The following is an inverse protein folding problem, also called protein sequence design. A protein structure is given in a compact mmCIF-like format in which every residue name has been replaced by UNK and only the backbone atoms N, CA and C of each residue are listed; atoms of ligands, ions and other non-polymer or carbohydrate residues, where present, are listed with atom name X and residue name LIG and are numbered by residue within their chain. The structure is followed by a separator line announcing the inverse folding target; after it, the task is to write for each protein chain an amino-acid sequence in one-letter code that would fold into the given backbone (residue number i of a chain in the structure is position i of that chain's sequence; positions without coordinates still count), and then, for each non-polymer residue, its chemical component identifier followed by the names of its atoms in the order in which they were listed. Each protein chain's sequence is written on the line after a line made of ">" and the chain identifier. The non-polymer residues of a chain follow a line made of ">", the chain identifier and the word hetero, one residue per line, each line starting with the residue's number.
data_IF_837343915262
#
_entry.id   IF_837343915262
#
_cell.length_a   1.000
_cell.length_b   1.000
_cell.length_c   1.000
_cell.angle_alpha   90.00
_cell.angle_beta   90.00
_cell.angle_gamma   90.00
#
_symmetry.space_group_name_H-M   'P 1'
#
loop_
_entity.id
_entity.type
_entity.pdbx_description
1 polymer ?
#
# COMPACT_ATOMS: atom_id res chain seq x y z
N UNK A 1 -21.58 -12.05 7.18
CA UNK A 1 -20.54 -11.69 6.49
C UNK A 1 -20.69 -9.48 6.13
N UNK A 2 -19.91 -9.21 7.44
CA UNK A 2 -19.90 -7.55 7.77
C UNK A 2 -18.97 -7.27 7.49
N UNK A 3 -17.74 -7.83 7.34
CA UNK A 3 -16.49 -6.79 7.00
C UNK A 3 -16.24 -6.96 5.41
N UNK A 4 -16.27 -8.04 4.55
CA UNK A 4 -16.00 -8.01 3.29
C UNK A 4 -17.49 -6.65 2.65
N UNK A 5 -18.49 -6.71 2.85
CA UNK A 5 -19.45 -5.83 2.58
C UNK A 5 -19.00 -4.27 2.87
N UNK A 6 -18.27 -4.14 4.15
CA UNK A 6 -17.93 -2.72 4.67
C UNK A 6 -16.73 -2.41 3.98
N UNK A 7 -16.01 -3.36 3.49
CA UNK A 7 -14.72 -2.93 2.60
C UNK A 7 -15.04 -2.65 1.03
N UNK A 8 -16.58 -3.16 0.53
CA UNK A 8 -16.65 -2.69 -0.62
C UNK A 8 -17.04 -1.66 -0.44
N UNK A 9 -18.36 -0.88 1.07
CA UNK A 9 -18.83 0.53 0.26
C UNK A 9 -17.87 1.08 1.05
N UNK A 10 -16.69 1.25 2.11
CA UNK A 10 -15.25 1.76 1.87
C UNK A 10 -15.02 2.09 0.55
N UNK A 11 -14.68 1.57 -0.06
CA UNK A 11 -13.72 1.50 -1.12
C UNK A 11 -15.05 2.33 -2.42
N UNK A 12 -15.74 2.13 -2.96
CA UNK A 12 -17.00 2.81 -3.40
C UNK A 12 -17.21 3.81 -2.98
N UNK A 13 -16.91 4.57 -1.47
CA UNK A 13 -16.96 5.70 -1.24
C UNK A 13 -16.11 6.32 -1.06
N UNK A 14 -15.28 5.80 -1.29
CA UNK A 14 -13.17 6.30 -1.17
C UNK A 14 -13.69 6.86 0.18
N UNK A 15 -13.84 6.45 1.14
CA UNK A 15 -14.13 6.75 2.82
C UNK A 15 -12.45 6.43 3.71
N UNK A 16 -12.47 7.08 4.22
CA UNK A 16 -10.78 7.07 4.98
C UNK A 16 -11.56 6.81 6.68
N UNK A 17 -11.86 5.48 6.71
CA UNK A 17 -11.71 4.93 7.76
C UNK A 17 -10.93 5.27 9.19
N UNK A 18 -11.52 5.85 10.37
CA UNK A 18 -10.46 6.30 11.33
C UNK A 18 -9.48 4.86 12.00
N UNK A 19 -8.22 5.44 11.98
CA UNK A 19 -7.23 4.47 12.74
C UNK A 19 -7.20 5.22 14.24
N UNK A 20 -6.92 4.12 15.05
CA UNK A 20 -6.95 4.12 16.50
C UNK A 20 -5.50 5.02 16.35
N UNK A 21 -4.58 5.10 16.37
CA UNK A 21 -2.99 5.69 16.40
C UNK A 21 -2.70 5.93 14.33
N UNK A 22 -2.22 6.69 14.53
CA UNK A 22 -1.81 7.40 13.45
C UNK A 22 0.01 7.78 13.28
N UNK A 23 0.80 7.88 12.51
CA UNK A 23 2.20 7.84 12.09
C UNK A 23 1.95 9.67 12.27
N UNK A 24 2.47 10.74 12.66
CA UNK A 24 2.91 11.78 12.90
C UNK A 24 3.67 12.20 12.17
N UNK A 25 4.67 11.53 11.39
CA UNK A 25 5.31 12.26 10.12
C UNK A 25 6.68 10.68 9.43
N UNK A 26 6.97 10.74 8.21
CA UNK A 26 7.81 10.01 7.75
C UNK A 26 9.13 10.67 7.32
N UNK A 27 9.51 11.73 7.56
CA UNK A 27 10.15 13.13 6.98
C UNK A 27 12.07 12.61 7.21
N UNK A 28 11.97 11.68 7.86
CA UNK A 28 13.46 11.27 8.14
C UNK A 28 13.47 9.84 7.29
N UNK A 29 12.44 9.84 6.11
CA UNK A 29 12.35 8.94 5.19
C UNK A 29 12.30 9.54 4.29
N UNK A 30 13.56 8.95 2.82
CA UNK A 30 13.53 9.10 1.35
C UNK A 30 12.45 8.02 0.59
N UNK A 31 12.34 6.70 1.09
CA UNK A 31 11.87 5.51 0.62
C UNK A 31 10.98 5.07 1.65
N UNK A 32 9.19 5.12 1.63
CA UNK A 32 8.24 4.29 2.13
C UNK A 32 7.97 3.44 1.49
N UNK A 33 7.72 2.01 2.35
CA UNK A 33 7.46 0.85 1.79
C UNK A 33 5.58 1.07 2.64
N UNK A 34 5.04 0.57 1.13
CA UNK A 34 3.40 1.06 1.85
C UNK A 34 2.91 -0.42 1.78
N UNK A 35 2.99 -1.31 2.68
CA UNK A 35 2.74 -3.22 2.51
C UNK A 35 1.17 -3.68 2.99
N UNK A 36 0.06 -3.73 2.40
CA UNK A 36 -1.08 -3.93 2.33
C UNK A 36 -1.72 -5.52 2.15
N UNK A 37 -2.91 -5.59 2.33
CA UNK A 37 -3.71 -6.73 1.91
C UNK A 37 -4.33 -6.77 0.70
N UNK A 38 -4.38 -7.03 -0.10
CA UNK A 38 -5.80 -7.25 -1.57
C UNK A 38 -6.89 -7.12 -0.58
N UNK A 39 -7.34 -6.54 -1.12
CA UNK A 39 -8.91 -6.15 -0.21
C UNK A 39 -9.87 -5.56 -1.93
N UNK A 40 -10.62 -6.16 -2.74
CA UNK A 40 -11.48 -5.77 -3.74
C UNK A 40 -10.27 -5.11 -4.67
N UNK A 41 -9.31 -5.54 -4.77
CA UNK A 41 -7.96 -5.35 -5.99
C UNK A 41 -7.29 -3.89 -5.62
N UNK A 42 -7.65 -3.56 -4.35
CA UNK A 42 -7.34 -2.92 -3.94
C UNK A 42 -6.23 -2.91 -2.13
N UNK A 43 -5.76 -1.57 -2.11
CA UNK A 43 -5.83 -1.73 -0.41
C UNK A 43 -6.67 -1.18 -0.22
N UNK A 44 -6.53 -1.90 1.54
CA UNK A 44 -7.85 -1.28 2.44
C UNK A 44 -8.09 0.34 2.81
N UNK A 45 -9.15 0.85 2.59
CA UNK A 45 -9.26 2.24 2.76
C UNK A 45 -8.87 2.65 4.01
N UNK A 46 -8.76 1.92 4.92
CA UNK A 46 -7.02 2.20 6.46
C UNK A 46 -5.99 2.93 6.40
N UNK A 47 -5.71 2.17 4.83
CA UNK A 47 -3.82 2.48 4.66
C UNK A 47 -4.29 3.91 4.06
N UNK A 48 -5.14 4.24 3.51
CA UNK A 48 -4.89 5.84 2.13
C UNK A 48 -5.27 6.33 3.87
N UNK A 49 -6.27 6.31 4.60
CA UNK A 49 -6.20 7.41 5.81
C UNK A 49 -5.32 7.51 6.47
N UNK A 50 -4.17 6.85 6.33
CA UNK A 50 -2.77 7.17 7.10
C UNK A 50 -2.15 8.16 6.28
N UNK A 51 -1.96 7.53 4.88
CA UNK A 51 -1.22 8.22 3.91
C UNK A 51 -1.87 9.76 3.45
N UNK A 52 -3.04 9.92 3.44
CA UNK A 52 -3.62 11.05 3.02
C UNK A 52 -2.79 12.36 4.47
N UNK A 53 -2.53 11.67 5.31
CA UNK A 53 -1.90 12.42 6.51
C UNK A 53 -0.60 12.90 6.92
N UNK A 54 0.24 12.13 6.08
CA UNK A 54 1.66 12.60 5.53
C UNK A 54 2.05 13.07 4.69
N UNK A 55 3.26 14.00 4.74
CA UNK A 55 3.72 14.60 3.78
C UNK A 55 4.51 14.05 2.99
N UNK A 56 3.68 13.84 1.48
CA UNK A 56 4.79 12.23 0.87
C UNK A 56 5.61 13.21 -0.10
N UNK A 57 5.47 14.35 0.03
CA UNK A 57 6.22 15.64 -1.31
C UNK A 57 7.44 15.26 -1.89
N UNK A 58 7.75 14.72 -3.08
CA UNK A 58 9.43 14.24 -3.17
C UNK A 58 9.53 12.85 -2.38
N UNK A 59 8.99 12.13 -2.40
CA UNK A 59 9.11 10.82 -1.36
C UNK A 59 8.76 10.03 -2.40
N UNK A 60 9.68 8.58 -2.29
CA UNK A 60 9.82 7.63 -2.82
C UNK A 60 9.10 6.59 -2.33
N UNK A 61 7.47 5.92 -2.61
CA UNK A 61 6.72 4.82 -2.05
C UNK A 61 6.64 3.62 -3.01
N UNK A 62 7.14 2.62 -2.38
CA UNK A 62 7.21 1.19 -2.57
C UNK A 62 6.08 0.45 -2.19
N UNK A 63 5.12 0.31 -3.15
CA UNK A 63 3.73 -0.78 -3.10
C UNK A 63 4.39 -1.88 -2.38
N UNK A 64 4.02 -2.70 -1.51
CA UNK A 64 4.10 -4.09 -1.88
C UNK A 64 2.58 -4.56 -0.89
N UNK A 65 1.91 -5.82 -2.25
CA UNK A 65 1.01 -6.20 -1.60
C UNK A 65 1.07 -7.86 -1.85
N UNK A 66 -0.08 -8.61 -0.64
CA UNK A 66 -0.80 -9.86 -0.52
C UNK A 66 -1.16 -10.10 -1.18
N UNK A 67 -1.43 -11.35 -1.65
CA UNK A 67 -3.00 -11.35 -2.71
C UNK A 67 -2.66 -13.02 -2.85
N UNK A 68 -4.21 -13.23 -3.15
CA UNK A 68 -4.43 -14.92 -3.73
C UNK A 68 -5.19 -14.84 -5.25
N UNK A 69 -4.46 -13.86 -5.93
CA UNK A 69 -4.63 -14.15 -7.75
C UNK A 69 -4.52 -12.60 -8.11
N UNK A 70 -4.85 -11.66 -7.47
CA UNK A 70 -4.80 -10.44 -8.14
C UNK A 70 -4.01 -9.76 -8.36
N UNK A 71 -2.53 -10.11 -8.00
CA UNK A 71 -1.20 -9.15 -8.05
C UNK A 71 -0.75 -8.12 -7.47
N UNK A 72 -1.11 -6.94 -7.94
CA UNK A 72 -0.86 -5.76 -7.52
C UNK A 72 -2.18 -5.34 -7.91
N UNK A 73 -3.12 -5.22 -8.33
CA UNK A 73 -4.65 -5.25 -8.62
C UNK A 73 -4.17 -3.76 -9.22
N UNK A 74 -5.35 -2.62 -8.67
CA UNK A 74 -5.20 -1.55 -8.88
C UNK A 74 -4.28 -0.39 -8.03
N UNK A 75 -3.70 -0.96 -7.28
CA UNK A 75 -3.09 -0.22 -5.94
C UNK A 75 -1.86 0.21 -6.07
N UNK A 76 -1.27 0.28 -7.43
CA UNK A 76 0.05 1.04 -7.37
C UNK A 76 -0.58 1.85 -8.63
N UNK A 77 -1.47 2.04 -9.15
CA UNK A 77 -2.13 2.77 -10.16
C UNK A 77 -3.10 4.47 -9.27
N UNK A 78 -3.83 3.43 -8.09
CA UNK A 78 -4.12 4.02 -6.80
C UNK A 78 -3.47 5.15 -6.29
N UNK A 79 -2.30 4.57 -5.60
CA UNK A 79 -1.04 5.15 -5.73
C UNK A 79 -0.75 6.54 -5.99
N UNK A 80 -0.39 6.31 -7.46
CA UNK A 80 -0.09 7.35 -8.21
C UNK A 80 -0.73 8.58 -8.34
N UNK A 81 -2.07 7.90 -8.37
CA UNK A 81 -3.40 9.21 -9.02
C UNK A 81 -3.62 9.95 -7.58
N UNK A 82 -3.95 9.17 -6.38
CA UNK A 82 -3.82 9.73 -4.93
C UNK A 82 -2.87 10.75 -5.01
N UNK A 83 -1.40 10.43 -4.91
CA UNK A 83 -0.22 10.91 -4.35
C UNK A 83 0.68 11.23 -5.41
N UNK A 84 0.40 12.61 -6.52
CA UNK A 84 1.25 12.56 -7.52
C UNK A 84 2.46 13.23 -7.30
N UNK A 85 2.54 13.56 -6.08
CA UNK A 85 3.78 14.67 -5.44
C UNK A 85 4.38 13.67 -5.27
N UNK A 86 4.49 11.99 -4.57
CA UNK A 86 4.98 11.34 -4.48
C UNK A 86 5.89 10.79 -5.71
N UNK A 87 6.86 9.92 -5.75
CA UNK A 87 7.46 8.83 -7.07
C UNK A 87 6.96 7.28 -6.52
N UNK A 88 6.00 7.20 -7.07
CA UNK A 88 5.79 5.33 -7.21
C UNK A 88 6.51 4.65 -8.09
N UNK A 89 7.13 4.08 -7.35
CA UNK A 89 8.26 3.18 -8.13
C UNK A 89 6.99 1.25 -8.19
N UNK A 90 7.90 0.81 -9.18
CA UNK A 90 7.15 -0.84 -8.89
C UNK A 90 6.74 -1.27 -8.14
N UNK A 91 5.81 -2.19 -7.73
CA UNK A 91 5.91 -2.43 -6.82
C UNK A 91 5.61 -4.31 -6.28
N UNK A 92 5.69 -4.41 -5.30
CA UNK A 92 5.71 -6.43 -5.42
C UNK A 92 4.81 -6.87 -5.00
N UNK A 93 4.24 -7.95 -5.73
CA UNK A 93 3.16 -8.83 -5.58
C UNK A 93 3.79 -10.18 -4.60
N UNK A 94 3.35 -10.63 -3.75
CA UNK A 94 3.08 -11.28 -2.95
C UNK A 94 2.56 -12.63 -2.81
N UNK A 95 2.20 -13.43 -3.26
CA UNK A 95 0.89 -14.61 -3.09
C UNK A 95 1.02 -15.02 -1.39
N UNK A 96 -0.09 -14.77 -0.50
CA UNK A 96 -0.35 -14.74 0.39
C UNK A 96 -0.56 -16.66 1.07
N UNK A 97 -0.15 -17.63 0.31
CA UNK A 97 -0.27 -18.90 1.01
C UNK A 97 2.09 -18.63 0.63
N UNK A 98 2.43 -18.10 0.21
CA UNK A 98 3.94 -17.90 0.21
C UNK A 98 4.15 -16.47 1.15
N UNK A 99 4.33 -15.84 1.66
CA UNK A 99 4.46 -14.77 2.09
C UNK A 99 5.43 -15.11 3.36
N UNK A 100 5.24 -16.42 3.92
CA UNK A 100 6.37 -16.68 4.76
C UNK A 100 7.34 -16.98 4.55
N UNK A 101 7.55 -17.19 3.34
CA UNK A 101 8.63 -17.65 2.75
C UNK A 101 9.28 -16.63 1.43
N UNK A 102 8.37 -15.30 1.61
CA UNK A 102 9.03 -14.19 0.92
C UNK A 102 10.54 -14.01 1.36
N UNK A 103 11.34 -13.84 1.93
CA UNK A 103 12.49 -12.69 2.32
C UNK A 103 13.22 -12.73 1.31
N UNK A 104 13.83 -13.39 0.66
CA UNK A 104 14.54 -13.74 -0.81
C UNK A 104 14.20 -12.83 -1.61
N UNK A 105 12.68 -12.68 -1.70
CA UNK A 105 12.55 -12.27 -2.96
C UNK A 105 11.75 -10.72 -2.51
N UNK A 106 11.82 -10.21 -1.39
CA UNK A 106 11.52 -9.10 -1.08
C UNK A 106 12.57 -7.97 -1.01
N UNK A 107 14.23 -9.34 -0.52
CA UNK A 107 15.10 -8.33 -0.09
C UNK A 107 15.94 -8.13 -1.34
N UNK A 108 15.31 -9.10 -2.82
CA UNK A 108 15.75 -8.83 -4.10
C UNK A 108 14.99 -7.40 -4.38
N UNK A 109 13.82 -7.17 -3.88
CA UNK A 109 13.31 -6.13 -4.75
C UNK A 109 13.80 -4.92 -4.21
N UNK A 110 13.64 -4.53 -2.59
CA UNK A 110 14.03 -3.32 -1.89
C UNK A 110 15.95 -3.40 -2.39
N UNK A 111 16.70 -4.05 -2.82
CA UNK A 111 17.49 -3.32 -3.41
C UNK A 111 17.81 -3.22 -4.66
N UNK A 112 16.56 -3.50 -5.45
CA UNK A 112 16.39 -2.32 -7.06
C UNK A 112 15.65 -1.50 -6.74
N UNK A 113 15.07 -0.81 -5.56
CA UNK A 113 14.20 0.62 -5.54
C UNK A 113 14.90 0.87 -4.28
N UNK A 114 16.16 1.10 -3.44
CA UNK A 114 16.78 1.64 -2.60
C UNK A 114 18.36 2.10 -3.52
N UNK A 115 17.88 2.66 -4.25
CA UNK A 115 19.54 3.17 -4.41
C UNK A 115 20.24 4.35 -3.98
#
# INVERSE_FOLDING_TARGET
>A
MTCIEEAKVELKKAARPELKEYLDNVDAYDTIVVAAPCWWGDAPMAIYSQLDRLDLTGKTIAPLMTHEGSGLGSFEKSLSKKYPDAKIVKGLAVHGADAAKSEDTVSSWIKKIAK
#
